data_IF_152284367168
#
_entry.id   IF_152284367168
#
_cell.length_a   1.000
_cell.length_b   1.000
_cell.length_c   1.000
_cell.angle_alpha   90.00
_cell.angle_beta   90.00
_cell.angle_gamma   90.00
#
_symmetry.space_group_name_H-M   'P 1'
#
loop_
_entity.id
_entity.type
_entity.pdbx_description
1 polymer ?
#
# COMPACT_ATOMS: atom_id res chain seq x y z
N UNK A 1 -9.47 0.07 -11.99
CA UNK A 1 -9.72 1.92 -11.98
C UNK A 1 -11.01 2.18 -12.21
N UNK A 2 -11.29 2.14 -13.65
CA UNK A 2 -12.05 2.24 -13.97
C UNK A 2 -13.82 2.27 -13.45
N UNK A 3 -13.89 0.37 -13.22
CA UNK A 3 -15.04 -0.12 -12.36
C UNK A 3 -15.01 1.06 -11.32
N UNK A 4 -13.80 1.09 -10.57
CA UNK A 4 -14.11 1.50 -8.88
C UNK A 4 -14.39 3.04 -9.08
N UNK A 5 -13.63 3.86 -9.89
CA UNK A 5 -14.44 5.27 -10.45
C UNK A 5 -15.71 5.57 -10.67
N UNK A 6 -16.09 4.74 -11.36
CA UNK A 6 -17.73 4.83 -11.57
C UNK A 6 -18.51 4.43 -10.47
N UNK A 7 -17.89 3.48 -10.05
CA UNK A 7 -18.64 3.14 -8.00
C UNK A 7 -18.68 4.10 -7.15
N UNK A 8 -17.59 4.39 -7.40
CA UNK A 8 -16.98 5.70 -5.83
C UNK A 8 -18.19 7.28 -7.04
N UNK A 9 -17.97 7.36 -8.13
CA UNK A 9 -18.74 8.64 -8.76
C UNK A 9 -20.07 8.41 -8.68
N UNK A 10 -20.54 7.56 -8.74
CA UNK A 10 -22.42 7.12 -8.61
C UNK A 10 -22.61 7.63 -6.63
N UNK A 11 -21.98 6.98 -5.73
CA UNK A 11 -21.64 6.90 -4.32
C UNK A 11 -21.92 8.56 -4.49
N UNK A 12 -20.76 9.20 -5.00
CA UNK A 12 -20.86 10.61 -4.14
C UNK A 12 -21.83 11.71 -5.47
N UNK A 13 -22.25 11.08 -6.35
CA UNK A 13 -23.49 12.15 -6.69
C UNK A 13 -25.03 11.33 -6.01
N UNK A 14 -25.08 10.59 -5.61
CA UNK A 14 -26.21 10.01 -4.59
C UNK A 14 -25.66 10.62 -3.32
N UNK A 15 -24.79 10.48 -2.97
CA UNK A 15 -24.60 11.63 -1.84
C UNK A 15 -24.87 12.62 -1.85
N UNK A 16 -24.30 13.31 -2.90
CA UNK A 16 -24.44 15.24 -3.21
C UNK A 16 -26.10 15.46 -3.33
N UNK A 17 -26.95 14.44 -3.90
CA UNK A 17 -28.61 14.38 -3.98
C UNK A 17 -28.76 14.15 -2.92
N UNK A 18 -28.82 13.22 -1.60
CA UNK A 18 -29.35 13.23 -0.31
C UNK A 18 -28.54 14.86 0.55
N UNK A 19 -27.43 15.34 0.26
CA UNK A 19 -26.99 16.61 1.21
C UNK A 19 -28.35 17.61 0.46
N UNK A 20 -28.37 17.96 -0.50
CA UNK A 20 -29.39 18.68 -1.04
C UNK A 20 -30.69 18.33 -0.89
N UNK A 21 -30.81 17.41 -0.75
CA UNK A 21 -32.72 17.06 -0.63
C UNK A 21 -32.79 17.35 0.96
N UNK A 22 -31.65 17.46 1.89
CA UNK A 22 -31.83 17.89 3.44
C UNK A 22 -31.55 18.95 3.84
N UNK A 23 -31.07 19.91 3.56
CA UNK A 23 -30.60 20.94 3.67
C UNK A 23 -30.49 22.45 2.93
N UNK A 24 -31.06 21.98 1.17
CA UNK A 24 -30.35 22.42 0.20
C UNK A 24 -28.99 23.18 -0.32
N UNK A 25 -28.80 24.10 -0.74
CA UNK A 25 -27.78 24.54 -0.96
C UNK A 25 -26.43 24.94 -0.21
N UNK A 26 -27.04 25.32 1.03
CA UNK A 26 -25.89 25.32 2.18
C UNK A 26 -25.37 24.07 2.35
N UNK A 27 -25.64 22.95 2.55
CA UNK A 27 -25.61 22.02 2.95
C UNK A 27 -24.79 21.09 2.29
N UNK A 28 -24.66 21.34 0.48
CA UNK A 28 -24.80 20.75 -0.57
C UNK A 28 -22.89 21.62 -0.76
N UNK A 29 -23.31 22.71 -0.60
CA UNK A 29 -22.11 23.66 -0.83
C UNK A 29 -20.73 23.48 0.04
N UNK A 30 -21.70 23.16 1.79
CA UNK A 30 -20.40 22.88 2.81
C UNK A 30 -19.73 21.87 2.58
N UNK A 31 -20.80 20.52 1.98
CA UNK A 31 -19.82 19.20 1.67
C UNK A 31 -19.16 19.51 0.55
N UNK A 32 -19.00 20.28 -0.39
CA UNK A 32 -18.21 20.13 -1.14
C UNK A 32 -16.93 21.24 -0.89
N UNK A 33 -16.91 21.92 0.07
CA UNK A 33 -16.04 23.17 0.63
C UNK A 33 -14.94 21.80 1.39
N UNK A 34 -15.58 21.19 2.44
CA UNK A 34 -14.85 20.30 3.51
C UNK A 34 -14.21 19.16 2.12
N UNK A 35 -14.84 18.80 1.08
CA UNK A 35 -13.73 18.00 0.20
C UNK A 35 -12.96 18.47 -0.78
N UNK A 36 -13.25 19.71 -1.05
CA UNK A 36 -12.09 20.91 -1.86
C UNK A 36 -10.78 20.63 -0.52
N UNK A 37 -11.07 21.07 1.03
CA UNK A 37 -10.06 21.53 1.70
C UNK A 37 -9.21 20.02 1.89
N UNK A 38 -10.03 18.77 2.07
CA UNK A 38 -9.37 17.50 1.83
C UNK A 38 -8.63 17.31 1.14
N UNK A 39 -9.02 17.18 -0.32
CA UNK A 39 -8.14 17.37 -1.49
C UNK A 39 -6.90 18.23 -1.56
N UNK A 40 -7.02 19.49 -0.68
CA UNK A 40 -5.58 20.19 -1.12
C UNK A 40 -4.40 19.59 0.44
N UNK A 41 -5.45 19.31 1.45
CA UNK A 41 -4.36 18.29 2.09
C UNK A 41 -3.86 17.28 1.82
N UNK A 42 -4.73 16.48 1.24
CA UNK A 42 -3.95 14.89 0.38
C UNK A 42 -3.10 15.18 -0.43
N UNK A 43 -3.22 16.37 -1.47
CA UNK A 43 -2.32 16.07 -2.62
C UNK A 43 -1.58 16.43 -2.80
N UNK A 44 -0.47 16.89 -2.07
CA UNK A 44 0.80 17.37 -1.62
C UNK A 44 1.45 16.36 -1.18
N UNK A 45 0.87 15.28 -0.01
CA UNK A 45 1.25 14.34 0.33
C UNK A 45 1.44 12.91 -0.64
N UNK A 46 0.22 13.09 -1.30
CA UNK A 46 0.74 11.80 -2.58
C UNK A 46 1.62 12.34 -3.24
N UNK A 47 1.23 13.28 -4.04
CA UNK A 47 2.85 13.72 -4.45
C UNK A 47 4.45 13.42 -3.83
N UNK A 48 4.53 13.82 -2.88
CA UNK A 48 5.69 13.65 -2.39
C UNK A 48 5.61 11.94 -2.06
N UNK A 49 4.66 11.29 -2.00
CA UNK A 49 5.12 9.88 -1.73
C UNK A 49 4.69 9.03 -3.47
N UNK A 50 3.97 9.49 -3.87
CA UNK A 50 4.38 8.93 -5.82
C UNK A 50 6.08 9.18 -5.72
N UNK A 51 6.49 10.44 -5.69
CA UNK A 51 7.64 11.01 -5.96
C UNK A 51 8.84 10.12 -5.19
N UNK A 52 8.92 9.91 -4.09
CA UNK A 52 9.60 9.08 -3.14
C UNK A 52 9.47 7.30 -3.52
N UNK A 53 7.96 6.90 -4.05
CA UNK A 53 8.34 5.77 -4.95
C UNK A 53 8.87 5.56 -5.90
N UNK A 54 8.50 5.98 -6.72
CA UNK A 54 9.25 6.47 -7.82
C UNK A 54 10.91 6.47 -7.94
N UNK A 55 11.22 7.81 -6.98
CA UNK A 55 12.87 7.99 -6.51
C UNK A 55 13.49 6.30 -6.14
N UNK A 56 12.79 5.77 -4.86
CA UNK A 56 13.37 4.60 -4.58
C UNK A 56 12.98 3.55 -5.39
N UNK A 57 12.26 4.10 -6.13
CA UNK A 57 12.28 2.53 -7.62
C UNK A 57 13.74 2.83 -8.48
N UNK A 58 13.94 4.03 -8.42
CA UNK A 58 15.27 4.28 -9.26
C UNK A 58 16.48 4.19 -8.99
N UNK A 59 16.35 4.08 -7.70
CA UNK A 59 17.99 4.17 -6.70
C UNK A 59 17.79 2.55 -6.48
N UNK A 60 17.25 2.06 -6.13
CA UNK A 60 17.00 0.56 -6.05
C UNK A 60 17.53 -0.37 -7.09
N UNK A 61 18.53 -0.53 -7.34
CA UNK A 61 18.79 -1.81 -8.03
C UNK A 61 17.92 -3.11 -8.02
N UNK A 62 17.81 -3.82 -9.25
CA UNK A 62 16.99 -4.83 -9.55
C UNK A 62 18.18 -5.88 -8.85
N UNK A 63 19.19 -6.00 -8.45
CA UNK A 63 20.65 -7.03 -8.06
C UNK A 63 20.42 -6.69 -6.60
N UNK A 64 20.53 -5.07 -6.09
CA UNK A 64 20.46 -5.25 -5.05
C UNK A 64 18.76 -5.44 -3.91
N UNK A 65 17.73 -5.67 -4.68
CA UNK A 65 16.60 -6.33 -4.08
C UNK A 65 16.72 -8.45 -4.43
N UNK A 66 17.19 -8.18 -6.02
CA UNK A 66 17.46 -10.15 -5.69
C UNK A 66 17.89 -10.70 -4.23
N UNK A 67 19.48 -9.94 -4.13
CA UNK A 67 20.06 -9.96 -2.55
C UNK A 67 19.62 -10.10 -1.97
N UNK A 68 18.72 -9.03 -1.72
CA UNK A 68 18.33 -8.65 -0.15
C UNK A 68 16.92 -8.92 0.32
N UNK A 69 16.20 -9.30 -0.97
CA UNK A 69 14.75 -9.32 -0.78
C UNK A 69 14.47 -11.15 -1.44
N UNK A 70 15.46 -11.52 -2.24
CA UNK A 70 14.76 -12.59 -3.09
C UNK A 70 15.26 -13.95 -2.44
N UNK A 71 14.84 -14.85 -3.38
CA UNK A 71 15.06 -16.10 -2.65
C UNK A 71 16.47 -16.66 -1.75
N UNK A 72 17.40 -16.05 -2.16
CA UNK A 72 18.51 -16.20 -1.48
C UNK A 72 19.28 -15.99 0.09
N UNK A 73 18.51 -14.83 0.14
CA UNK A 73 18.08 -14.17 1.61
C UNK A 73 17.22 -14.80 2.30
N UNK A 74 16.74 -15.38 2.17
CA UNK A 74 15.89 -16.39 2.72
C UNK A 74 15.07 -15.96 4.32
N UNK A 75 15.61 -15.89 5.30
CA UNK A 75 14.65 -15.46 6.52
C UNK A 75 15.03 -14.25 6.86
N UNK A 76 16.37 -13.52 5.96
CA UNK A 76 16.39 -11.99 6.10
C UNK A 76 15.74 -11.16 5.36
N UNK A 77 15.55 -11.88 4.52
CA UNK A 77 14.74 -11.03 3.33
C UNK A 77 12.99 -11.17 4.01
N UNK A 78 12.76 -12.37 4.45
CA UNK A 78 11.13 -11.75 5.00
C UNK A 78 11.03 -10.64 6.54
N UNK A 79 12.24 -10.21 7.06
CA UNK A 79 13.00 -9.93 8.04
C UNK A 79 13.06 -8.35 7.27
N UNK A 80 13.78 -7.81 6.44
CA UNK A 80 14.08 -7.03 6.34
C UNK A 80 12.82 -6.33 5.22
N UNK A 81 11.69 -7.18 4.65
CA UNK A 81 10.54 -6.85 3.80
C UNK A 81 9.49 -6.39 4.83
N UNK A 82 9.51 -7.65 5.88
CA UNK A 82 8.70 -6.63 7.41
C UNK A 82 8.84 -5.36 7.42
N UNK A 83 10.54 -5.24 8.16
CA UNK A 83 10.70 -3.52 8.34
C UNK A 83 10.47 -2.65 7.43
N UNK A 84 10.56 -3.00 5.80
CA UNK A 84 10.63 -2.20 5.08
C UNK A 84 8.56 -1.79 5.08
N UNK A 85 7.96 -2.85 5.13
CA UNK A 85 6.49 -2.55 5.45
C UNK A 85 6.15 -2.08 6.44
N UNK A 86 7.01 -2.25 7.99
CA UNK A 86 6.31 -1.34 8.97
C UNK A 86 7.07 0.28 8.79
N UNK A 87 7.95 0.55 8.40
CA UNK A 87 8.71 1.95 8.30
C UNK A 87 8.17 2.55 6.80
N UNK A 88 7.32 2.09 5.81
CA UNK A 88 6.59 2.54 4.52
C UNK A 88 6.02 3.85 5.22
N UNK A 89 5.42 4.84 5.04
CA UNK A 89 4.43 5.95 5.36
C UNK A 89 3.50 5.80 4.19
N UNK A 90 2.61 6.09 4.56
CA UNK A 90 0.97 6.14 3.76
C UNK A 90 0.23 4.91 3.88
N UNK A 91 -0.84 4.97 2.70
CA UNK A 91 -1.76 3.92 2.46
C UNK A 91 -1.82 3.06 1.30
N UNK A 92 -2.51 1.99 0.70
CA UNK A 92 -2.60 1.80 -0.12
C UNK A 92 -1.88 1.81 -1.48
N UNK A 93 -2.28 3.33 -1.90
CA UNK A 93 -1.68 3.55 -3.00
C UNK A 93 -0.29 3.98 -2.98
N UNK A 94 0.61 3.60 -1.94
CA UNK A 94 2.03 3.90 -1.81
C UNK A 94 2.52 2.58 -1.60
N UNK A 95 2.23 1.68 -1.13
CA UNK A 95 3.08 0.67 -0.50
C UNK A 95 2.47 -0.34 -1.56
N UNK A 96 1.46 -0.31 -2.00
CA UNK A 96 1.17 -1.63 -3.46
C UNK A 96 2.16 -1.47 -4.44
N UNK A 97 2.26 -0.23 -5.24
CA UNK A 97 3.09 -0.19 -6.12
C UNK A 97 4.71 -0.42 -5.93
N UNK A 98 5.14 -0.23 -4.57
CA UNK A 98 6.22 -0.72 -3.99
C UNK A 98 6.30 -2.27 -3.97
N UNK A 99 5.27 -2.74 -3.64
CA UNK A 99 5.34 -4.36 -3.22
C UNK A 99 5.35 -4.81 -4.70
N UNK A 100 4.54 -4.33 -5.48
CA UNK A 100 4.51 -4.70 -7.27
C UNK A 100 6.43 -4.54 -7.51
N UNK A 101 6.97 -3.66 -7.61
CA UNK A 101 8.32 -3.04 -7.72
C UNK A 101 9.29 -4.11 -7.56
N UNK A 102 9.59 -4.47 -5.90
CA UNK A 102 10.13 -5.18 -4.90
C UNK A 102 9.63 -7.28 -5.83
N UNK A 103 8.75 -6.94 -6.10
CA UNK A 103 8.44 -8.36 -7.15
C UNK A 103 8.87 -8.29 -8.44
N UNK A 104 8.76 -7.32 -8.95
CA UNK A 104 9.32 -7.13 -10.17
C UNK A 104 10.85 -7.10 -10.20
N UNK A 105 11.37 -6.88 -9.41
CA UNK A 105 12.59 -6.34 -9.24
C UNK A 105 13.31 -7.62 -8.70
N UNK A 106 13.00 -9.10 -8.60
CA UNK A 106 13.72 -10.11 -7.65
C UNK A 106 13.21 -10.80 -6.35
N UNK A 107 12.34 -9.83 -5.48
CA UNK A 107 11.95 -9.87 -4.51
C UNK A 107 11.27 -11.44 -4.79
N UNK A 108 11.24 -12.49 -3.39
CA UNK A 108 10.84 -13.67 -3.25
C UNK A 108 8.88 -12.64 -3.01
N UNK A 109 8.08 -13.80 -2.97
CA UNK A 109 6.45 -13.39 -2.81
C UNK A 109 6.57 -13.63 -1.28
N UNK A 110 6.79 -14.33 -1.23
CA UNK A 110 6.75 -14.45 0.53
C UNK A 110 7.63 -12.84 1.21
N UNK A 111 8.49 -12.76 0.81
CA UNK A 111 8.93 -10.93 1.28
C UNK A 111 8.46 -10.44 0.96
N UNK A 112 7.50 -10.16 0.07
CA UNK A 112 6.65 -9.55 -0.29
C UNK A 112 4.97 -9.52 0.60
N UNK A 113 4.49 -10.54 0.77
CA UNK A 113 3.43 -10.79 1.74
C UNK A 113 4.32 -10.05 3.14
N UNK A 114 5.01 -10.71 3.77
CA UNK A 114 5.71 -10.22 4.64
C UNK A 114 5.63 -8.59 4.82
N UNK A 115 6.21 -8.05 3.92
CA UNK A 115 6.22 -6.18 3.85
C UNK A 115 4.36 -6.02 3.56
N UNK A 116 3.65 -6.36 3.10
CA UNK A 116 2.55 -5.50 3.24
C UNK A 116 1.58 -6.38 4.36
N UNK A 117 1.75 -6.94 4.91
CA UNK A 117 1.31 -7.91 6.09
C UNK A 117 1.94 -6.69 7.44
N UNK A 118 3.05 -6.57 7.43
CA UNK A 118 3.97 -5.98 8.51
C UNK A 118 3.27 -4.24 8.23
N UNK A 119 3.11 -4.10 7.04
CA UNK A 119 2.64 -2.44 6.74
C UNK A 119 1.65 -2.44 7.07
N UNK A 120 0.65 -3.77 7.23
CA UNK A 120 -0.94 -3.43 8.23
C UNK A 120 -0.78 -3.61 9.20
N UNK A 121 0.02 -4.25 9.96
CA UNK A 121 0.23 -4.57 11.46
C UNK A 121 0.83 -3.50 12.23
N UNK A 122 1.94 -3.47 12.01
CA UNK A 122 3.19 -2.58 12.32
C UNK A 122 3.50 -1.19 12.09
N UNK A 123 2.38 -0.77 11.05
CA UNK A 123 2.32 0.32 10.96
C UNK A 123 3.17 1.64 11.49
N UNK A 124 3.90 2.48 11.75
CA UNK A 124 4.52 3.28 13.02
C UNK A 124 3.95 4.81 12.77
N UNK A 125 3.45 4.94 11.80
CA UNK A 125 2.62 5.74 11.14
C UNK A 125 1.17 6.12 12.53
N UNK A 126 1.00 4.97 12.66
CA UNK A 126 -0.53 5.05 13.25
C UNK A 126 -0.28 5.20 14.90
N UNK A 127 1.31 4.64 15.39
CA UNK A 127 1.32 4.56 16.42
C UNK A 127 1.02 5.67 17.35
N UNK A 128 1.32 6.81 17.75
CA UNK A 128 0.79 7.80 18.53
C UNK A 128 -0.75 8.50 18.16
N UNK A 129 -1.31 7.96 17.12
CA UNK A 129 -2.94 8.26 17.00
C UNK A 129 -3.73 6.60 17.83
N UNK A 130 -2.97 5.83 17.70
CA UNK A 130 -3.11 4.76 18.23
C UNK A 130 -3.22 4.56 19.98
N UNK A 131 -1.89 4.77 20.73
CA UNK A 131 -1.69 5.65 21.77
C UNK A 131 -2.54 6.24 22.67
N UNK A 132 -2.95 7.48 21.95
CA UNK A 132 -4.09 8.70 22.33
C UNK A 132 -5.49 8.22 22.17
N UNK A 133 -5.44 7.31 21.58
CA UNK A 133 -6.80 6.73 21.49
C UNK A 133 -7.85 5.19 22.34
N UNK A 134 -6.38 4.56 22.33
CA UNK A 134 -6.68 3.34 23.25
C UNK A 134 -5.87 3.20 24.24
N UNK A 135 -4.24 4.02 24.26
CA UNK A 135 -3.78 3.78 25.43
C UNK A 135 -2.80 2.73 25.03
N UNK A 136 -1.76 3.39 25.47
CA UNK A 136 0.09 2.60 25.33
C UNK A 136 0.04 1.00 25.53
N UNK A 137 -0.87 0.24 26.66
CA UNK A 137 -0.84 -0.70 27.13
C UNK A 137 -1.11 -1.96 26.20
N UNK A 138 -2.66 -1.28 25.50
CA UNK A 138 -3.70 -2.30 24.83
C UNK A 138 -2.78 -2.02 23.32
N UNK A 139 -2.45 -1.07 22.87
CA UNK A 139 -1.08 -0.36 21.72
C UNK A 139 -0.02 -1.96 21.61
N UNK A 140 0.26 -1.72 22.94
CA UNK A 140 1.82 -2.90 22.79
C UNK A 140 1.59 -3.99 23.02
N UNK A 141 0.43 -4.82 23.80
CA UNK A 141 -0.40 -6.24 23.68
C UNK A 141 -0.29 -6.42 21.80
N UNK A 142 -1.06 -5.68 21.27
CA UNK A 142 -1.47 -5.70 19.95
C UNK A 142 -0.12 -5.61 19.13
N UNK A 143 1.22 -4.97 19.27
CA UNK A 143 2.05 -5.21 18.33
C UNK A 143 2.85 -6.26 18.71
N UNK A 144 2.73 -6.75 20.21
CA UNK A 144 3.41 -8.27 20.58
C UNK A 144 2.67 -9.31 20.02
N UNK A 145 1.52 -9.28 19.61
CA UNK A 145 0.70 -10.57 19.32
C UNK A 145 0.84 -10.91 18.48
N UNK A 146 0.72 -9.71 17.36
CA UNK A 146 1.09 -9.09 15.63
C UNK A 146 2.62 -9.48 15.10
N UNK A 147 3.29 -9.45 16.25
CA UNK A 147 4.67 -9.48 15.68
C UNK A 147 5.20 -10.18 15.16
N UNK A 148 4.68 -12.15 15.42
CA UNK A 148 4.81 -13.32 14.50
C UNK A 148 4.66 -13.17 12.92
N UNK A 149 3.27 -12.59 12.85
CA UNK A 149 2.22 -12.82 11.88
C UNK A 149 2.92 -12.66 10.09
N UNK A 150 4.11 -11.26 10.00
CA UNK A 150 4.31 -11.39 8.69
C UNK A 150 5.46 -12.19 8.58
N UNK A 151 5.98 -13.13 9.44
CA UNK A 151 7.35 -13.47 9.45
C UNK A 151 6.32 -14.88 8.50
N UNK A 152 5.20 -15.41 9.79
CA UNK A 152 4.34 -16.72 8.99
C UNK A 152 3.83 -16.64 7.96
N UNK A 153 2.96 -15.47 7.17
CA UNK A 153 2.26 -15.46 6.35
C UNK A 153 3.44 -15.35 4.81
N UNK A 154 4.54 -14.67 5.28
CA UNK A 154 5.36 -14.77 4.36
C UNK A 154 6.10 -16.03 4.33
N UNK A 155 6.39 -16.71 5.16
CA UNK A 155 6.78 -18.67 5.17
C UNK A 155 5.89 -19.37 4.34
N UNK A 156 4.20 -19.11 4.64
CA UNK A 156 3.63 -19.89 4.31
C UNK A 156 3.07 -19.49 2.60
N UNK A 157 3.23 -18.30 2.17
CA UNK A 157 3.63 -17.85 1.17
C UNK A 157 4.33 -18.35 -0.15
N UNK A 158 5.94 -18.13 0.54
CA UNK A 158 7.06 -19.18 0.00
C UNK A 158 6.64 -20.71 -0.29
N UNK A 159 6.21 -20.88 1.06
CA UNK A 159 5.46 -22.54 0.59
C UNK A 159 5.14 -22.70 -0.51
N UNK A 160 3.44 -22.11 -0.18
CA UNK A 160 2.16 -22.45 -1.54
C UNK A 160 2.74 -21.65 -2.62
N UNK A 161 3.59 -20.63 -3.03
CA UNK A 161 3.55 -19.85 -4.15
C UNK A 161 5.27 -19.85 -4.78
N UNK A 162 6.41 -20.49 -4.45
CA UNK A 162 7.51 -20.63 -4.88
C UNK A 162 7.59 -21.26 -6.21
N UNK A 163 6.43 -22.08 -6.59
CA UNK A 163 6.42 -22.46 -7.66
C UNK A 163 5.86 -21.36 -9.36
N UNK A 164 5.16 -20.21 -8.55
CA UNK A 164 4.19 -19.08 -9.09
C UNK A 164 4.95 -18.21 -8.86
N UNK A 165 5.91 -17.49 -8.60
CA UNK A 165 6.54 -16.13 -8.14
C UNK A 165 6.63 -15.68 -10.03
N UNK A 166 7.55 -16.51 -10.53
CA UNK A 166 7.61 -16.34 -12.05
C UNK A 166 6.73 -15.89 -12.67
N UNK A 167 5.44 -16.43 -12.48
CA UNK A 167 4.38 -16.37 -13.56
C UNK A 167 3.43 -15.75 -12.87
N UNK A 168 3.47 -15.02 -11.66
CA UNK A 168 3.13 -13.52 -10.78
C UNK A 168 3.59 -12.65 -11.32
N UNK A 169 5.53 -12.36 -11.23
CA UNK A 169 6.25 -11.76 -12.00
C UNK A 169 5.47 -11.41 -13.46
N UNK A 170 5.41 -12.64 -14.16
CA UNK A 170 5.35 -12.00 -15.94
C UNK A 170 4.12 -11.55 -15.74
N UNK A 171 2.74 -11.84 -15.47
CA UNK A 171 1.32 -11.33 -15.49
C UNK A 171 1.60 -9.39 -14.94
N UNK A 172 2.18 -9.28 -13.87
CA UNK A 172 2.35 -7.81 -13.33
C UNK A 172 3.17 -6.98 -14.76
N UNK A 173 4.43 -7.73 -15.15
CA UNK A 173 4.78 -7.10 -16.16
C UNK A 173 4.34 -6.81 -17.50
N UNK A 174 3.34 -7.68 -17.66
CA UNK A 174 2.85 -7.59 -18.89
C UNK A 174 1.24 -6.33 -18.73
N UNK A 175 1.02 -6.49 -17.15
CA UNK A 175 -0.24 -5.19 -16.73
C UNK A 175 0.12 -4.13 -16.79
N UNK A 176 1.56 -3.80 -16.49
CA UNK A 176 2.62 -2.35 -16.60
C UNK A 176 2.63 -2.51 -18.13
N UNK A 177 3.31 -2.73 -19.14
CA UNK A 177 3.00 -2.32 -20.05
C UNK A 177 1.77 -2.68 -20.59
N UNK A 178 0.78 -3.06 -20.63
CA UNK A 178 -0.20 -2.71 -21.41
C UNK A 178 -0.86 -1.21 -20.65
N UNK A 179 -0.41 -0.99 -19.64
CA UNK A 179 -0.86 0.08 -18.75
C UNK A 179 -0.33 1.52 -19.69
N UNK A 180 1.08 1.46 -20.06
CA UNK A 180 1.84 1.94 -20.60
C UNK A 180 2.02 2.47 -22.30
N UNK A 181 1.40 1.15 -23.14
CA UNK A 181 0.77 1.29 -24.24
C UNK A 181 -0.91 2.00 -24.47
N UNK A 182 -1.52 2.28 -23.37
CA UNK A 182 -3.10 2.75 -23.35
C UNK A 182 -2.70 4.09 -22.85
N UNK A 183 -1.91 4.70 -22.20
CA UNK A 183 -1.39 6.08 -21.64
C UNK A 183 -0.76 6.94 -23.01
N UNK A 184 -0.08 6.03 -23.95
CA UNK A 184 0.21 6.86 -25.59
C UNK A 184 -0.73 7.25 -26.82
N UNK A 185 -1.93 6.48 -26.22
CA UNK A 185 -3.12 6.74 -27.38
C UNK A 185 -4.07 7.61 -25.93
#
# INVERSE_FOLDING_TARGET
>A
MIKTTIIMGVAAILLAILSFMRGGWEQLLKGLVLSGEMLLQITPLLLLAFATAGLISAVISKDTVSRWLGREAGWKGLLLGALAGALVPGGPYVFFPLAATFLVSGAEIGTVIAFVTAKNLWTLSRLPMEVALIGPEITLIRYVITFIFPFVLGLVANFLFSGYTEKIRAGIRELQKSQEAKSKH
#
